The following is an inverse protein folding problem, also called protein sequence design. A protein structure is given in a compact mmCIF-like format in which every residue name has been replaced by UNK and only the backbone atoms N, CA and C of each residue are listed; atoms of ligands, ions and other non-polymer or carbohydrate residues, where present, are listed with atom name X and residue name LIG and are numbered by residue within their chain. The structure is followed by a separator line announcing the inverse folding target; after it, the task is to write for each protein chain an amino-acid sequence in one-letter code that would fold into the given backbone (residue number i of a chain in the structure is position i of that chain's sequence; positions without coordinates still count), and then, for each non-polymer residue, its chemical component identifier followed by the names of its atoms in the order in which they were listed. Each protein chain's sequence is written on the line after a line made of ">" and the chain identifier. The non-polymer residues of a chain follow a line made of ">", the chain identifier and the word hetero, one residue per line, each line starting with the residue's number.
data_IF_688300496074
#
_entry.id   IF_688300496074
#
_cell.length_a   1.000
_cell.length_b   1.000
_cell.length_c   1.000
_cell.angle_alpha   90.00
_cell.angle_beta   90.00
_cell.angle_gamma   90.00
#
_symmetry.space_group_name_H-M   'P 1'
#
loop_
_entity.id
_entity.type
_entity.pdbx_description
1 polymer ?
#
# COMPACT_ATOMS: atom_id res chain seq x y z
N UNK A 1 -18.46 -27.46 -11.03
CA UNK A 1 -17.73 -27.34 -10.77
C UNK A 1 -17.58 -25.69 -10.49
N UNK A 2 -17.68 -25.12 -9.39
CA UNK A 2 -17.94 -24.09 -8.51
C UNK A 2 -16.52 -23.14 -8.54
N UNK A 3 -16.40 -22.38 -9.71
CA UNK A 3 -15.67 -21.20 -9.56
C UNK A 3 -15.36 -20.34 -8.63
N UNK A 4 -14.50 -20.90 -7.72
CA UNK A 4 -14.45 -20.16 -6.18
C UNK A 4 -13.80 -19.17 -6.88
N UNK A 5 -14.86 -17.57 -7.09
CA UNK A 5 -13.67 -16.44 -7.59
C UNK A 5 -12.71 -16.24 -6.80
N UNK A 6 -11.46 -16.07 -7.70
CA UNK A 6 -10.35 -15.62 -7.10
C UNK A 6 -9.73 -14.38 -6.37
N UNK A 7 -10.18 -14.20 -5.61
CA UNK A 7 -9.99 -12.97 -4.74
C UNK A 7 -8.77 -11.95 -5.17
N UNK A 8 -9.20 -10.95 -5.72
CA UNK A 8 -8.50 -9.80 -6.01
C UNK A 8 -7.79 -9.70 -4.97
N UNK A 9 -6.04 -8.47 -5.63
CA UNK A 9 -5.89 -8.20 -4.51
C UNK A 9 -5.97 -6.51 -3.79
N UNK A 10 -6.95 -6.19 -5.03
CA UNK A 10 -8.28 -5.25 -3.81
C UNK A 10 -8.92 -5.72 -3.33
N UNK A 11 -9.63 -7.13 -3.51
CA UNK A 11 -10.59 -7.26 -2.30
C UNK A 11 -9.91 -7.87 -0.96
N UNK A 12 -8.65 -8.20 -1.22
CA UNK A 12 -7.68 -8.94 0.03
C UNK A 12 -7.22 -7.22 0.83
N UNK A 13 -6.49 -6.86 -0.03
CA UNK A 13 -6.33 -5.50 0.66
C UNK A 13 -7.84 -4.61 1.74
N UNK A 14 -8.74 -4.78 0.89
CA UNK A 14 -10.30 -4.55 1.35
C UNK A 14 -10.77 -5.10 2.63
N UNK A 15 -10.59 -6.82 2.71
CA UNK A 15 -10.32 -7.42 3.86
C UNK A 15 -9.94 -6.92 4.90
N UNK A 16 -8.42 -6.77 4.36
CA UNK A 16 -7.56 -6.16 5.86
C UNK A 16 -8.06 -5.00 6.18
N UNK A 17 -7.86 -3.91 5.81
CA UNK A 17 -8.84 -2.76 5.95
C UNK A 17 -10.16 -3.17 6.68
N UNK A 18 -11.06 -2.93 6.52
CA UNK A 18 -11.94 -3.73 6.91
C UNK A 18 -11.88 -4.59 8.49
N UNK A 19 -10.89 -5.29 8.34
CA UNK A 19 -10.21 -5.97 9.77
C UNK A 19 -9.93 -4.90 10.80
N UNK A 20 -8.94 -4.03 10.32
CA UNK A 20 -8.57 -2.85 10.78
C UNK A 20 -9.34 -2.21 11.84
N UNK A 21 -10.44 -1.80 10.92
CA UNK A 21 -11.20 -0.85 11.48
C UNK A 21 -12.19 -1.33 12.33
N UNK A 22 -12.82 -2.50 12.34
CA UNK A 22 -13.17 -3.70 13.31
C UNK A 22 -12.39 -4.19 14.09
N UNK A 23 -10.95 -3.62 14.09
CA UNK A 23 -9.64 -4.38 15.50
C UNK A 23 -10.02 -5.74 15.40
N UNK A 24 -10.28 -6.35 14.28
CA UNK A 24 -10.29 -8.06 14.43
C UNK A 24 -9.16 -8.92 13.77
N UNK A 25 -8.66 -9.36 15.16
CA UNK A 25 -7.20 -9.81 13.97
C UNK A 25 -7.36 -11.15 14.21
N UNK A 26 -6.89 -11.91 12.77
CA UNK A 26 -6.46 -13.27 13.02
C UNK A 26 -5.05 -13.70 11.89
N UNK A 27 -4.61 -14.19 12.74
CA UNK A 27 -3.10 -14.05 12.04
C UNK A 27 -2.79 -15.03 10.79
N UNK A 28 -3.64 -16.07 10.81
CA UNK A 28 -3.69 -17.04 9.15
C UNK A 28 -4.25 -15.94 8.49
N UNK A 29 -5.02 -15.54 8.16
CA UNK A 29 -5.56 -14.70 7.05
C UNK A 29 -4.74 -13.64 6.57
N UNK A 30 -4.67 -12.71 7.76
CA UNK A 30 -3.40 -11.82 7.57
C UNK A 30 -1.78 -12.01 6.94
N UNK A 31 -1.34 -13.50 7.40
CA UNK A 31 -0.05 -14.21 6.76
C UNK A 31 -0.52 -14.21 5.42
N UNK A 32 -1.16 -15.39 4.81
CA UNK A 32 -1.91 -15.29 4.01
C UNK A 32 -2.31 -14.39 2.91
N UNK A 33 -2.82 -13.61 2.93
CA UNK A 33 -3.29 -12.41 2.41
C UNK A 33 -1.94 -11.57 2.13
N UNK A 34 -1.03 -11.10 2.80
CA UNK A 34 0.25 -10.69 2.99
C UNK A 34 1.09 -11.55 2.38
N UNK A 35 0.89 -12.90 2.23
CA UNK A 35 1.98 -13.91 1.49
C UNK A 35 1.29 -13.67 -0.57
N UNK A 36 -0.04 -13.26 -0.44
CA UNK A 36 -0.44 -13.12 -1.63
C UNK A 36 -0.25 -11.82 -2.43
N UNK A 37 -0.28 -10.87 -1.76
CA UNK A 37 -0.47 -9.52 -2.43
C UNK A 37 1.19 -9.12 -3.14
N UNK A 38 2.06 -10.17 -2.54
CA UNK A 38 3.36 -9.82 -2.76
C UNK A 38 3.63 -9.98 -4.14
N UNK A 39 2.74 -10.66 -4.67
CA UNK A 39 3.21 -11.36 -6.34
C UNK A 39 2.27 -10.55 -7.39
N UNK A 40 0.34 -10.36 -6.84
CA UNK A 40 -0.32 -9.66 -7.75
C UNK A 40 -0.91 -8.47 -7.51
N UNK A 41 -0.54 -7.35 -6.38
CA UNK A 41 -0.65 -6.58 -6.25
C UNK A 41 -0.93 -4.92 -6.82
N UNK A 42 -1.32 -4.17 -7.17
CA UNK A 42 -1.30 -3.13 -7.55
C UNK A 42 -0.65 -2.02 -6.60
N UNK A 43 0.60 -0.91 -6.29
CA UNK A 43 0.45 0.06 -5.31
C UNK A 43 -0.47 0.38 -4.69
N UNK A 44 -1.89 0.83 -5.15
CA UNK A 44 -3.03 0.96 -4.35
C UNK A 44 -3.36 0.28 -3.55
N UNK A 45 -3.36 -1.28 -3.74
CA UNK A 45 -3.80 -2.47 -3.14
C UNK A 45 -2.53 -2.38 -2.19
N UNK A 46 -1.21 -2.44 -2.58
CA UNK A 46 -0.48 -2.70 -1.55
C UNK A 46 -0.25 -1.66 -0.32
N UNK A 47 -0.24 -0.39 -0.73
CA UNK A 47 -0.25 0.64 0.49
C UNK A 47 -1.39 0.73 1.71
N UNK A 48 -2.77 0.17 1.00
CA UNK A 48 -4.05 -0.14 1.80
C UNK A 48 -3.87 -1.29 2.69
N UNK A 49 -3.27 -2.34 1.93
CA UNK A 49 -2.84 -3.54 2.77
C UNK A 49 -1.61 -2.86 3.92
N UNK A 50 -0.59 -2.54 3.98
CA UNK A 50 0.74 -2.57 4.70
C UNK A 50 0.08 -1.31 5.59
N UNK A 51 -0.96 -0.21 5.26
CA UNK A 51 -1.62 0.43 6.61
C UNK A 51 -2.41 -0.27 7.65
N UNK A 52 -2.93 -0.95 6.99
CA UNK A 52 -4.08 -2.44 7.75
C UNK A 52 -3.22 -2.61 8.91
N UNK A 53 -2.14 -3.64 7.97
CA UNK A 53 -1.51 -4.50 8.56
C UNK A 53 -0.83 -3.68 10.28
N UNK A 54 -0.16 -2.55 9.82
CA UNK A 54 0.13 -1.55 11.03
C UNK A 54 -0.35 -1.17 11.62
N UNK A 55 -1.97 -0.55 11.38
CA UNK A 55 -2.91 -0.47 12.39
C UNK A 55 -3.35 -1.91 13.11
N UNK A 56 -3.21 -2.89 12.46
CA UNK A 56 -3.49 -4.40 13.25
C UNK A 56 -2.22 -4.85 14.23
N UNK A 57 -0.92 -3.91 14.40
CA UNK A 57 -0.20 -4.26 14.98
C UNK A 57 0.74 -5.30 14.39
N UNK A 58 0.73 -5.88 13.26
CA UNK A 58 1.46 -6.31 12.97
C UNK A 58 2.72 -5.99 11.91
N UNK A 59 4.14 -6.90 11.20
CA UNK A 59 5.13 -5.95 10.28
C UNK A 59 4.91 -6.29 9.43
N UNK A 60 5.24 -5.47 8.53
CA UNK A 60 4.86 -4.99 7.12
C UNK A 60 6.07 -5.16 6.25
N UNK A 61 7.48 -5.84 6.78
CA UNK A 61 8.22 -5.61 5.90
C UNK A 61 8.47 -6.70 5.18
N UNK A 62 7.31 -7.85 4.87
CA UNK A 62 7.46 -8.55 3.92
C UNK A 62 6.70 -7.88 2.63
N UNK A 63 6.14 -7.10 3.05
CA UNK A 63 5.39 -5.74 1.81
C UNK A 63 6.06 -4.65 1.05
N UNK A 64 7.29 -4.86 1.99
CA UNK A 64 8.06 -3.55 1.56
C UNK A 64 8.97 -3.30 0.04
N UNK A 65 9.55 -4.26 -0.06
CA UNK A 65 10.45 -4.60 -1.32
C UNK A 65 9.72 -5.00 -2.36
N UNK A 66 8.84 -5.63 -2.46
CA UNK A 66 7.65 -5.14 -3.58
C UNK A 66 6.90 -4.36 -4.06
N UNK A 67 6.46 -3.93 -2.56
CA UNK A 67 6.16 -1.89 -3.02
C UNK A 67 6.48 -1.30 -3.44
N UNK A 68 8.03 -1.22 -3.25
CA UNK A 68 9.02 -0.29 -3.60
C UNK A 68 9.21 -0.62 -5.10
N UNK A 69 9.20 -1.81 -5.25
CA UNK A 69 9.60 -2.20 -6.55
C UNK A 69 8.46 -1.68 -7.82
N UNK A 70 7.53 -2.16 -7.34
CA UNK A 70 6.37 -1.76 -7.95
C UNK A 70 6.17 -0.19 -8.17
N UNK A 71 6.15 0.69 -6.73
CA UNK A 71 6.49 1.91 -7.02
C UNK A 71 7.18 2.63 -8.12
N UNK A 72 8.48 2.26 -7.91
CA UNK A 72 9.56 2.73 -9.09
C UNK A 72 9.39 2.74 -10.54
N UNK A 73 9.33 4.00 -11.03
CA UNK A 73 8.54 4.21 -12.77
C UNK A 73 7.05 4.23 -12.58
N UNK A 74 6.11 4.32 -11.43
CA UNK A 74 5.12 3.81 -11.53
C UNK A 74 4.60 5.32 -10.63
N UNK A 75 4.99 6.21 -10.35
CA UNK A 75 4.05 7.45 -9.53
C UNK A 75 3.61 8.31 -10.04
N UNK A 76 4.31 8.57 -11.43
CA UNK A 76 3.57 9.40 -12.44
C UNK A 76 2.32 9.13 -12.71
N UNK A 77 1.43 7.65 -12.73
CA UNK A 77 0.09 6.73 -12.90
C UNK A 77 -0.63 7.64 -11.55
N UNK A 78 -0.36 7.70 -10.39
CA UNK A 78 -0.88 7.80 -8.97
C UNK A 78 -1.71 8.96 -9.13
N UNK A 79 -2.77 8.26 -8.57
CA UNK A 79 -3.29 10.15 -7.96
C UNK A 79 -3.04 10.74 -6.55
N UNK A 80 -3.55 12.05 -6.33
CA UNK A 80 -2.71 12.95 -5.45
C UNK A 80 -3.33 11.71 -4.07
N UNK A 81 -4.41 11.54 -3.53
CA UNK A 81 -4.62 10.31 -2.53
C UNK A 81 -3.83 9.24 -2.44
N UNK A 82 -3.66 8.39 -3.27
CA UNK A 82 -2.61 7.40 -3.60
C UNK A 82 -1.28 7.56 -3.40
N UNK A 83 -0.35 8.67 -3.82
CA UNK A 83 0.80 9.63 -3.43
C UNK A 83 1.11 9.63 -1.94
N UNK A 84 0.16 10.48 -1.32
CA UNK A 84 -0.31 11.31 -0.02
C UNK A 84 -0.36 9.68 0.99
N UNK A 85 -1.08 8.52 0.80
CA UNK A 85 -0.92 7.43 1.31
C UNK A 85 0.23 6.45 1.15
N UNK A 86 1.14 6.52 0.17
CA UNK A 86 2.31 6.02 -0.34
C UNK A 86 3.18 6.05 0.85
N UNK A 87 3.50 7.74 1.01
CA UNK A 87 4.20 8.79 1.67
C UNK A 87 3.67 8.53 3.19
N UNK A 88 2.83 8.42 3.70
CA UNK A 88 2.01 8.07 5.14
C UNK A 88 2.34 6.27 5.43
N UNK A 89 2.44 5.48 4.44
CA UNK A 89 3.01 4.19 4.42
C UNK A 89 4.81 4.42 4.65
N UNK A 90 5.87 5.35 4.03
CA UNK A 90 7.06 5.41 4.40
C UNK A 90 7.19 5.91 5.54
N UNK A 91 6.87 6.85 5.63
CA UNK A 91 6.73 7.60 7.31
C UNK A 91 6.01 6.75 8.52
N UNK A 92 4.71 5.84 8.55
CA UNK A 92 4.51 5.29 9.06
C UNK A 92 5.25 3.98 9.63
N UNK A 93 5.53 3.00 9.13
CA UNK A 93 5.97 1.70 8.98
C UNK A 93 7.23 1.26 8.90
N UNK A 94 8.15 2.20 8.13
CA UNK A 94 9.49 2.36 7.48
C UNK A 94 10.34 3.41 8.60
N UNK A 95 10.33 4.02 9.22
CA UNK A 95 10.87 5.29 9.88
C UNK A 95 12.05 4.81 10.18
N UNK A 96 12.59 3.72 10.50
CA UNK A 96 14.05 3.31 10.77
C UNK A 96 14.62 2.86 9.98
N UNK A 97 14.20 2.65 8.40
CA UNK A 97 14.46 2.25 7.22
C UNK A 97 15.03 3.21 6.34
N UNK A 98 15.91 3.55 5.71
CA UNK A 98 16.16 4.55 4.49
C UNK A 98 15.33 4.00 3.29
N UNK A 99 14.77 4.98 3.11
CA UNK A 99 13.82 4.94 1.36
C UNK A 99 14.99 5.50 0.60
N UNK A 100 14.86 4.57 -0.80
CA UNK A 100 15.91 5.23 -2.04
C UNK A 100 15.35 7.17 -1.86
N UNK A 101 16.73 7.77 -1.97
CA UNK A 101 16.05 9.29 -1.98
C UNK A 101 15.82 9.48 -3.76
N UNK A 102 16.10 8.97 -5.02
CA UNK A 102 15.34 9.22 -6.05
C UNK A 102 14.04 8.75 -5.98
N UNK A 103 13.94 7.40 -5.45
CA UNK A 103 12.36 7.02 -5.56
C UNK A 103 11.44 8.51 -4.31
N UNK A 104 12.63 8.54 -3.32
CA UNK A 104 11.54 9.97 -2.86
C UNK A 104 11.29 11.40 -3.31
N UNK A 105 12.31 12.22 -4.06
CA UNK A 105 12.56 12.95 -5.02
C UNK A 105 11.21 12.51 -6.27
N UNK A 106 11.08 11.42 -6.83
CA UNK A 106 10.00 10.92 -7.97
C UNK A 106 8.85 11.43 -7.34
N UNK A 107 8.55 10.61 -5.57
CA UNK A 107 7.33 11.08 -5.19
C UNK A 107 7.12 12.34 -4.82
N UNK A 108 7.65 12.89 -4.32
CA UNK A 108 7.65 14.28 -4.06
C UNK A 108 7.56 15.21 -5.52
N UNK A 109 8.05 15.12 -6.36
CA UNK A 109 7.97 15.85 -8.12
C UNK A 109 6.13 15.81 -8.31
N UNK A 110 6.02 14.20 -8.13
CA UNK A 110 5.01 14.16 -8.69
C UNK A 110 3.24 14.25 -7.81
N UNK A 111 3.84 14.87 -6.47
CA UNK A 111 2.99 15.55 -5.90
C UNK A 111 2.67 16.52 -5.79
N UNK A 112 3.83 17.46 -5.99
CA UNK A 112 3.72 18.95 -6.28
C UNK A 112 3.47 19.21 -7.68
N UNK A 113 2.89 18.16 -8.72
CA UNK A 113 2.56 17.98 -10.13
C UNK A 113 1.02 17.83 -10.01
N UNK A 114 0.55 16.85 -9.24
CA UNK A 114 -0.95 16.63 -8.88
C UNK A 114 -1.44 17.89 -7.84
N UNK A 115 -1.05 18.25 -7.05
CA UNK A 115 -1.35 19.10 -6.11
C UNK A 115 -1.59 20.48 -6.98
N UNK A 116 -0.71 21.20 -7.98
CA UNK A 116 -0.98 21.90 -8.36
C UNK A 116 -2.32 22.06 -9.79
N UNK A 117 -2.42 21.26 -10.28
CA UNK A 117 -3.40 20.26 -11.39
C UNK A 117 -4.79 20.31 -10.11
N UNK A 118 -4.79 19.97 -8.98
CA UNK A 118 -6.51 19.82 -7.83
C UNK A 118 -6.86 21.06 -7.35
N UNK A 119 -7.88 21.76 -8.44
CA UNK A 119 -9.10 22.54 -8.27
C UNK A 119 -8.79 22.82 -6.75
N UNK A 120 -8.78 24.50 -5.87
CA UNK A 120 -8.91 24.57 -4.70
C UNK A 120 -10.51 24.69 -4.06
N UNK A 121 -11.37 24.33 -5.06
CA UNK A 121 -13.15 24.63 -4.63
C UNK A 121 -13.43 23.72 -3.77
#
# INVERSE_FOLDING_TARGET
>A
LESHAELSAKDMAGVLWSMSEARFRHDGIIDEFVRSLRYQANVSAMVTAILAVDRLGFSTEALRTPFVQQLGGSCDKLGFADLRRVLMAFARCWQASSVDPQLLEELCNCMVERAATSDPR
#
